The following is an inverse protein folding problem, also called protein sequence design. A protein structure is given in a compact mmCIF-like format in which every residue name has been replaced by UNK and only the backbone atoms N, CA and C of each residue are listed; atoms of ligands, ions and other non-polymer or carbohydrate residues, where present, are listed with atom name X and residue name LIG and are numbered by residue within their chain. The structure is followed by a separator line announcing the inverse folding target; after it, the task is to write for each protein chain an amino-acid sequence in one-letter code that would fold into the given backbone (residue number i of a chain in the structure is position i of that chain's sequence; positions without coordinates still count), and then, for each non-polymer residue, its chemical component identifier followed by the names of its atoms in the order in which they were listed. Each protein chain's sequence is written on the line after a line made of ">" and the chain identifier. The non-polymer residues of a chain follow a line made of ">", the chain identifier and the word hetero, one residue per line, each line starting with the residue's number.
data_IF_897111178444
#
_entry.id   IF_897111178444
#
_cell.length_a   1.000
_cell.length_b   1.000
_cell.length_c   1.000
_cell.angle_alpha   90.00
_cell.angle_beta   90.00
_cell.angle_gamma   90.00
#
_symmetry.space_group_name_H-M   'P 1'
#
loop_
_entity.id
_entity.type
_entity.pdbx_description
1 polymer ?
#
# COMPACT_ATOMS: atom_id res chain seq x y z
N UNK A 1 25.38 -53.49 30.44
CA UNK A 1 24.10 -52.53 30.43
C UNK A 1 23.91 -51.55 29.12
N UNK A 2 23.26 -51.73 28.43
CA UNK A 2 23.53 -50.94 26.86
C UNK A 2 21.86 -50.35 27.14
N UNK A 3 21.79 -48.55 26.88
CA UNK A 3 20.82 -48.30 27.23
C UNK A 3 19.94 -48.39 25.97
N UNK A 4 18.29 -48.41 25.84
CA UNK A 4 18.07 -48.18 24.95
C UNK A 4 17.69 -47.28 23.90
N UNK A 5 17.90 -46.77 22.68
CA UNK A 5 17.89 -45.62 22.11
C UNK A 5 16.27 -45.30 21.95
N UNK A 6 16.36 -43.96 22.21
CA UNK A 6 15.14 -42.86 22.39
C UNK A 6 14.40 -42.67 20.35
N UNK A 7 13.01 -43.31 20.93
CA UNK A 7 12.69 -43.03 19.53
C UNK A 7 12.26 -42.23 18.92
N UNK A 8 12.55 -41.13 17.87
CA UNK A 8 12.13 -40.15 17.56
C UNK A 8 10.49 -39.61 16.79
N UNK A 9 10.30 -39.11 18.34
CA UNK A 9 8.81 -38.35 17.72
C UNK A 9 7.92 -38.27 16.12
N UNK A 10 6.52 -37.86 16.47
CA UNK A 10 6.18 -38.26 15.21
C UNK A 10 6.20 -36.66 14.43
N UNK A 11 6.39 -36.85 13.25
CA UNK A 11 6.86 -35.77 12.04
C UNK A 11 5.21 -35.41 12.01
N UNK A 12 4.35 -34.11 12.21
CA UNK A 12 3.33 -33.72 12.22
C UNK A 12 3.01 -33.76 10.63
N UNK A 13 1.38 -34.31 10.38
CA UNK A 13 1.39 -34.67 9.04
C UNK A 13 0.63 -33.31 8.74
N UNK A 14 1.02 -33.62 6.97
CA UNK A 14 0.94 -32.74 6.17
C UNK A 14 -0.83 -32.17 6.16
N UNK A 15 -1.59 -32.72 6.78
CA UNK A 15 -3.11 -32.02 6.72
C UNK A 15 -3.12 -31.09 7.72
N UNK A 16 -2.29 -30.79 8.65
CA UNK A 16 -2.37 -30.07 9.97
C UNK A 16 -1.77 -28.87 9.50
N UNK A 17 -0.71 -29.38 8.13
CA UNK A 17 -0.28 -27.63 7.34
C UNK A 17 -1.19 -27.03 6.86
N UNK A 18 -2.12 -27.90 6.35
CA UNK A 18 -3.08 -27.74 5.04
C UNK A 18 -4.25 -26.55 5.86
N UNK A 19 -4.79 -26.52 6.86
CA UNK A 19 -5.79 -26.39 7.71
C UNK A 19 -5.65 -25.09 8.56
N UNK A 20 -4.37 -24.37 8.45
CA UNK A 20 -4.17 -23.47 9.12
C UNK A 20 -4.56 -22.17 8.24
N UNK A 21 -4.48 -21.80 7.31
CA UNK A 21 -5.16 -20.70 6.67
C UNK A 21 -6.31 -20.43 6.81
N UNK A 22 -7.06 -21.32 6.20
CA UNK A 22 -8.85 -21.85 7.20
C UNK A 22 -9.00 -21.51 8.64
N UNK A 23 -8.22 -22.31 9.09
CA UNK A 23 -8.23 -22.06 11.13
C UNK A 23 -8.01 -20.71 11.45
N UNK A 24 -7.67 -20.17 10.83
CA UNK A 24 -6.93 -18.22 11.14
C UNK A 24 -8.56 -17.68 10.95
N UNK A 25 -8.77 -17.98 9.18
CA UNK A 25 -10.26 -17.16 8.28
C UNK A 25 -10.76 -17.10 10.02
N UNK A 26 -11.23 -18.93 10.76
CA UNK A 26 -12.68 -19.46 11.46
C UNK A 26 -12.41 -18.31 12.35
N UNK A 27 -10.69 -18.20 13.37
CA UNK A 27 -10.61 -17.44 14.78
C UNK A 27 -11.04 -15.92 14.26
N UNK A 28 -10.42 -15.34 13.31
CA UNK A 28 -10.49 -13.78 12.86
C UNK A 28 -12.06 -13.55 12.71
N UNK A 29 -12.76 -14.54 12.42
CA UNK A 29 -14.95 -13.96 12.01
C UNK A 29 -14.53 -14.31 13.46
N UNK A 30 -14.19 -15.24 14.09
CA UNK A 30 -14.74 -15.06 15.64
C UNK A 30 -14.46 -13.83 16.75
N UNK A 31 -13.66 -13.47 16.00
CA UNK A 31 -12.59 -12.30 17.00
C UNK A 31 -14.06 -10.85 16.55
N UNK A 32 -14.07 -11.03 15.28
CA UNK A 32 -15.02 -9.51 14.57
C UNK A 32 -16.07 -10.00 15.11
N UNK A 33 -16.75 -10.95 15.20
CA UNK A 33 -18.07 -11.32 15.79
C UNK A 33 -18.07 -10.62 17.17
N UNK A 34 -16.90 -11.05 18.10
CA UNK A 34 -17.11 -10.59 19.32
C UNK A 34 -16.92 -9.25 19.54
N UNK A 35 -16.39 -8.26 18.71
CA UNK A 35 -16.07 -7.03 18.79
C UNK A 35 -17.70 -6.20 18.90
N UNK A 36 -18.37 -6.57 17.63
CA UNK A 36 -19.95 -6.06 17.67
C UNK A 36 -19.79 -5.04 16.63
N UNK A 37 -18.30 -5.17 16.23
CA UNK A 37 -18.41 -3.93 15.28
C UNK A 37 -18.86 -4.05 13.83
N UNK A 38 -19.72 -3.35 12.95
CA UNK A 38 -19.62 -3.39 11.53
C UNK A 38 -18.32 -2.84 11.16
N UNK A 39 -17.79 -3.39 9.52
CA UNK A 39 -16.32 -3.58 9.15
C UNK A 39 -16.16 -2.23 8.85
N UNK A 40 -16.72 -0.86 8.35
CA UNK A 40 -17.07 0.34 8.52
C UNK A 40 -16.03 0.93 9.90
N UNK A 41 -16.77 0.49 10.91
CA UNK A 41 -15.66 0.91 12.38
C UNK A 41 -14.77 0.36 12.46
N UNK A 42 -14.40 -1.20 12.07
CA UNK A 42 -13.40 -1.52 11.91
C UNK A 42 -12.31 -1.37 11.26
N UNK A 43 -12.09 -0.86 10.09
CA UNK A 43 -11.79 0.19 9.29
C UNK A 43 -10.65 1.18 9.80
N UNK A 44 -11.64 2.10 10.45
CA UNK A 44 -10.46 3.21 11.67
C UNK A 44 -9.94 2.61 12.54
N UNK A 45 -10.51 1.54 13.50
CA UNK A 45 -9.68 1.38 14.52
C UNK A 45 -8.29 0.03 14.02
N UNK A 46 -8.42 -0.54 12.96
CA UNK A 46 -7.42 -1.40 12.78
C UNK A 46 -6.82 -0.67 11.81
N UNK A 47 -7.23 -0.01 11.36
CA UNK A 47 -6.28 1.03 9.78
C UNK A 47 -6.14 0.07 8.67
N UNK A 48 -7.17 -0.58 8.58
CA UNK A 48 -7.14 -1.93 7.08
C UNK A 48 -8.16 -1.20 6.40
N UNK A 49 -8.56 -1.37 4.77
CA UNK A 49 -10.08 -1.00 4.39
C UNK A 49 -11.08 -1.72 4.67
N UNK A 50 -12.38 -1.70 4.69
CA UNK A 50 -13.36 -2.37 4.52
C UNK A 50 -12.89 -3.75 3.62
N UNK A 51 -12.57 -3.56 2.64
CA UNK A 51 -12.28 -4.76 1.64
C UNK A 51 -11.23 -5.42 1.82
N UNK A 52 -10.41 -4.80 2.39
CA UNK A 52 -9.08 -5.70 2.89
C UNK A 52 -9.53 -6.56 4.42
N UNK A 53 -10.42 -6.35 5.06
CA UNK A 53 -11.11 -6.50 6.16
C UNK A 53 -11.92 -8.00 5.57
N UNK A 54 -12.79 -7.79 4.78
CA UNK A 54 -12.88 -8.79 3.93
C UNK A 54 -12.53 -9.95 3.41
N UNK A 55 -11.22 -9.34 2.53
CA UNK A 55 -10.40 -10.71 2.48
C UNK A 55 -9.98 -11.53 3.31
N UNK A 56 -8.97 -10.67 4.29
CA UNK A 56 -8.59 -11.37 5.86
C UNK A 56 -9.72 -12.16 6.57
N UNK A 57 -10.90 -12.50 6.79
CA UNK A 57 -12.04 -13.18 7.52
C UNK A 57 -12.42 -13.82 6.41
N UNK A 58 -12.32 -13.64 5.29
CA UNK A 58 -12.57 -15.00 4.17
C UNK A 58 -11.19 -15.38 4.09
N UNK A 59 -9.80 -15.40 4.75
CA UNK A 59 -8.98 -16.05 4.58
C UNK A 59 -8.33 -16.30 3.03
N UNK A 60 -8.80 -15.41 1.99
CA UNK A 60 -8.40 -15.15 0.79
C UNK A 60 -6.75 -14.61 0.86
N UNK A 61 -6.42 -13.97 1.90
CA UNK A 61 -5.00 -13.45 2.44
C UNK A 61 -4.94 -13.48 3.46
N UNK A 62 -3.53 -13.47 4.36
CA UNK A 62 -3.14 -13.43 5.49
C UNK A 62 -2.80 -12.30 5.52
N UNK A 63 -3.94 -12.02 6.81
CA UNK A 63 -3.41 -10.49 7.55
C UNK A 63 -2.15 -10.26 7.94
N UNK A 64 -2.07 -8.80 7.76
CA UNK A 64 -0.73 -8.47 8.41
C UNK A 64 -0.95 -8.60 10.10
N UNK A 65 0.67 -9.02 10.99
CA UNK A 65 0.23 -9.31 12.02
C UNK A 65 -0.12 -8.32 13.26
N UNK A 66 0.05 -7.33 12.83
CA UNK A 66 -0.60 -5.80 13.46
C UNK A 66 -2.10 -5.88 13.49
N UNK A 67 -2.82 -6.24 12.42
CA UNK A 67 -4.12 -6.05 12.28
C UNK A 67 -4.57 -7.56 13.00
N UNK A 68 -4.48 -8.40 12.97
CA UNK A 68 -4.87 -9.76 14.12
C UNK A 68 -4.20 -9.42 15.69
N UNK A 69 -3.85 -8.49 15.97
CA UNK A 69 -3.15 -7.68 17.32
C UNK A 69 -3.95 -6.63 17.60
N UNK A 70 -4.75 -5.92 16.88
CA UNK A 70 -5.41 -5.17 16.94
C UNK A 70 -7.20 -5.44 17.33
N UNK A 71 -7.50 -6.43 16.21
CA UNK A 71 -8.79 -6.87 16.43
C UNK A 71 -8.73 -8.46 17.39
N UNK A 72 -7.66 -8.59 18.00
CA UNK A 72 -7.78 -9.37 18.79
C UNK A 72 -7.98 -8.58 20.62
N UNK A 73 -7.48 -7.42 20.32
CA UNK A 73 -7.40 -6.42 21.48
C UNK A 73 -9.09 -6.00 21.53
N UNK A 74 -9.28 -5.46 20.18
CA UNK A 74 -10.42 -5.18 20.01
C UNK A 74 -11.75 -5.68 20.75
N UNK A 75 -11.80 -7.52 20.37
CA UNK A 75 -12.31 -8.79 20.81
C UNK A 75 -12.33 -9.00 22.62
N UNK A 76 -11.27 -8.08 23.10
CA UNK A 76 -10.66 -8.72 24.55
C UNK A 76 -10.21 -10.07 24.32
N UNK A 77 -9.22 -10.38 23.46
CA UNK A 77 -8.64 -11.71 23.29
C UNK A 77 -6.75 -11.58 23.50
N UNK A 78 -6.36 -12.77 23.94
CA UNK A 78 -5.14 -12.34 24.26
C UNK A 78 -3.98 -12.99 22.10
N UNK A 79 -3.43 -11.87 21.80
CA UNK A 79 -3.34 -11.95 20.42
C UNK A 79 -1.95 -13.10 20.30
N UNK A 80 -1.51 -13.33 21.59
CA UNK A 80 -0.15 -14.39 20.91
C UNK A 80 -1.10 -15.67 21.11
N UNK A 81 -2.03 -15.64 20.73
CA UNK A 81 -2.86 -17.30 20.70
C UNK A 81 -2.90 -17.90 19.27
N UNK A 82 -3.22 -16.71 18.08
CA UNK A 82 -2.97 -16.47 16.65
C UNK A 82 -1.41 -16.74 16.07
N UNK A 83 -0.26 -16.50 17.27
CA UNK A 83 1.13 -15.99 16.17
C UNK A 83 1.95 -17.17 15.77
N UNK A 84 1.41 -18.74 16.08
CA UNK A 84 1.93 -19.95 15.72
C UNK A 84 1.31 -20.11 14.90
N UNK A 85 -0.19 -19.91 14.46
CA UNK A 85 -1.10 -20.01 13.27
C UNK A 85 -0.42 -18.88 12.12
N UNK A 86 -0.05 -18.09 12.49
CA UNK A 86 0.50 -16.43 11.31
C UNK A 86 1.61 -16.93 11.09
N UNK A 87 2.57 -17.22 12.06
CA UNK A 87 3.81 -17.61 11.30
C UNK A 87 3.89 -18.83 10.25
N UNK A 88 2.98 -19.67 11.12
CA UNK A 88 2.77 -20.93 10.08
C UNK A 88 3.06 -20.72 8.44
N UNK A 89 1.90 -19.86 8.27
CA UNK A 89 1.37 -18.80 7.11
C UNK A 89 2.15 -18.02 6.31
N UNK A 90 3.23 -17.81 7.32
CA UNK A 90 3.90 -16.63 6.85
C UNK A 90 5.96 -16.80 6.54
N UNK A 91 6.10 -17.94 7.35
CA UNK A 91 7.29 -18.45 7.36
C UNK A 91 7.56 -18.51 5.80
N UNK A 92 9.34 -18.85 5.76
CA UNK A 92 9.54 -18.73 4.63
C UNK A 92 9.67 -20.25 3.80
N UNK A 93 9.00 -20.78 4.28
CA UNK A 93 8.70 -22.37 4.18
C UNK A 93 7.47 -23.44 2.83
N UNK A 94 6.38 -22.74 2.94
CA UNK A 94 5.06 -23.37 3.10
C UNK A 94 4.69 -22.77 1.73
N UNK A 95 4.97 -23.37 0.41
CA UNK A 95 4.19 -23.48 -0.48
C UNK A 95 2.74 -23.55 -0.80
N UNK A 96 2.10 -22.91 -1.34
CA UNK A 96 0.59 -22.69 -1.36
C UNK A 96 0.19 -23.73 -2.29
N UNK A 97 1.01 -24.76 -2.88
CA UNK A 97 0.51 -25.51 -3.76
C UNK A 97 0.53 -26.89 -3.33
N UNK A 98 -0.04 -27.29 -2.34
CA UNK A 98 -0.01 -28.82 -1.86
C UNK A 98 -1.04 -28.87 -1.31
N UNK A 99 -2.10 -28.11 -0.80
CA UNK A 99 -3.41 -27.71 -0.33
C UNK A 99 -4.55 -28.01 -1.76
N UNK A 100 -5.57 -28.95 -1.55
CA UNK A 100 -6.49 -28.84 -2.18
C UNK A 100 -7.44 -27.33 -2.34
N UNK A 101 -7.81 -26.75 -3.17
CA UNK A 101 -8.47 -25.09 -3.10
C UNK A 101 -9.39 -25.38 -2.26
N UNK A 102 -10.16 -24.66 -1.75
CA UNK A 102 -11.20 -24.98 -1.01
C UNK A 102 -12.19 -24.63 -2.34
N UNK A 103 -13.38 -25.29 -2.16
CA UNK A 103 -14.14 -25.32 -2.59
C UNK A 103 -15.15 -24.20 -3.17
N UNK A 104 -15.01 -23.69 -4.24
CA UNK A 104 -15.02 -21.76 -4.83
C UNK A 104 -16.63 -21.51 -4.31
N UNK A 105 -17.33 -21.25 -3.88
CA UNK A 105 -18.51 -20.90 -3.77
C UNK A 105 -18.63 -20.14 -5.69
N UNK A 106 -19.22 -20.99 -6.20
CA UNK A 106 -20.09 -20.43 -7.85
C UNK A 106 -19.82 -18.91 -6.96
N UNK A 107 -20.25 -18.04 -8.52
CA UNK A 107 -20.81 -16.62 -8.10
C UNK A 107 -22.04 -16.22 -8.01
N UNK A 108 -22.69 -16.36 -6.68
CA UNK A 108 -24.17 -16.44 -6.68
C UNK A 108 -24.59 -14.70 -6.95
N UNK A 109 -25.47 -15.14 -8.29
CA UNK A 109 -25.55 -13.30 -8.46
C UNK A 109 -26.42 -12.36 -8.06
N UNK A 110 -25.90 -11.81 -7.11
CA UNK A 110 -25.91 -10.30 -6.31
C UNK A 110 -26.37 -9.48 -8.03
N UNK A 111 -26.48 -9.61 -8.68
CA UNK A 111 -27.06 -8.34 -9.87
C UNK A 111 -28.52 -8.37 -9.16
N UNK A 112 -28.27 -7.25 -8.07
CA UNK A 112 -29.62 -6.37 -7.38
C UNK A 112 -29.67 -5.91 -8.54
N UNK A 113 -31.03 -5.54 -9.32
CA UNK A 113 -31.40 -4.19 -10.20
C UNK A 113 -31.06 -3.04 -9.78
N UNK A 114 -30.22 -2.30 -11.30
CA UNK A 114 -29.96 -1.01 -11.28
C UNK A 114 -30.96 0.19 -10.19
N UNK A 115 -30.56 0.02 -8.97
CA UNK A 115 -31.31 1.70 -8.62
C UNK A 115 -31.22 2.61 -9.24
N UNK A 116 -32.69 3.01 -9.46
CA UNK A 116 -33.03 3.78 -10.55
C UNK A 116 -32.51 5.17 -10.71
N UNK A 117 -31.99 5.56 -11.17
CA UNK A 117 -31.75 6.78 -11.89
C UNK A 117 -32.36 8.18 -10.50
N UNK A 118 -31.48 9.13 -10.55
CA UNK A 118 -31.98 9.94 -9.65
C UNK A 118 -32.97 11.15 -10.69
N UNK A 119 -34.49 10.62 -10.73
CA UNK A 119 -35.32 11.41 -11.13
C UNK A 119 -35.25 12.79 -10.36
N UNK A 120 -35.26 13.44 -11.00
CA UNK A 120 -35.76 15.14 -11.31
C UNK A 120 -36.97 15.49 -9.72
N UNK A 121 -35.91 15.56 -8.81
CA UNK A 121 -37.11 16.21 -7.64
C UNK A 121 -37.28 17.66 -7.68
N UNK A 122 -38.18 17.87 -8.07
CA UNK A 122 -38.57 19.27 -8.46
C UNK A 122 -38.49 20.05 -7.63
N UNK A 123 -37.15 20.67 -7.46
CA UNK A 123 -37.20 21.82 -6.45
C UNK A 123 -37.99 23.04 -6.58
N UNK A 124 -39.50 22.94 -5.75
CA UNK A 124 -39.72 24.48 -5.81
C UNK A 124 -38.29 25.67 -5.69
N UNK A 125 -38.61 26.79 -6.79
CA UNK A 125 -37.75 27.75 -6.33
C UNK A 125 -38.98 28.58 -5.86
N UNK A 126 -37.89 29.35 -4.11
CA UNK A 126 -38.33 30.40 -4.02
C UNK A 126 -37.78 31.64 -4.98
N UNK A 127 -39.08 32.45 -4.98
CA UNK A 127 -38.58 33.05 -6.01
C UNK A 127 -37.43 34.17 -5.72
N UNK A 128 -36.70 34.29 -6.78
CA UNK A 128 -35.23 35.35 -6.59
C UNK A 128 -36.05 36.98 -7.16
N UNK A 129 -35.91 37.60 -6.00
CA UNK A 129 -36.29 38.85 -5.84
C UNK A 129 -35.27 39.68 -7.23
N UNK A 130 -35.82 40.44 -8.13
CA UNK A 130 -35.58 40.73 -9.49
C UNK A 130 -34.80 41.98 -8.88
N UNK A 131 -33.23 42.09 -9.11
CA UNK A 131 -32.07 43.43 -9.18
C UNK A 131 -31.96 44.01 -9.98
N UNK A 132 -32.22 44.97 -10.28
CA UNK A 132 -32.19 45.68 -11.34
C UNK A 132 -30.98 45.68 -12.06
N UNK A 133 -30.84 46.03 -13.49
CA UNK A 133 -29.85 46.02 -14.76
C UNK A 133 -28.81 47.28 -14.31
N UNK A 134 -28.65 48.46 -13.72
CA UNK A 134 -28.31 49.57 -13.55
C UNK A 134 -26.70 49.29 -12.19
N UNK A 135 -27.26 48.40 -11.07
CA UNK A 135 -26.05 47.98 -10.20
C UNK A 135 -24.84 46.97 -11.45
N UNK A 136 -25.20 46.57 -12.56
CA UNK A 136 -24.05 45.52 -12.78
C UNK A 136 -22.81 46.40 -13.65
N UNK A 137 -22.79 47.43 -14.25
CA UNK A 137 -21.55 48.25 -14.68
C UNK A 137 -20.97 48.80 -13.99
N UNK A 138 -21.17 49.18 -13.04
CA UNK A 138 -19.97 49.78 -11.74
C UNK A 138 -19.18 48.88 -11.58
N UNK A 139 -19.69 47.80 -10.83
CA UNK A 139 -18.89 46.27 -10.36
C UNK A 139 -17.52 45.81 -11.15
N UNK A 140 -18.27 45.80 -12.88
CA UNK A 140 -17.40 45.16 -13.42
C UNK A 140 -16.36 46.24 -14.18
N UNK A 141 -16.28 47.57 -13.80
CA UNK A 141 -15.02 48.31 -13.92
C UNK A 141 -14.04 48.21 -12.78
N UNK A 142 -14.38 48.57 -11.54
CA UNK A 142 -13.97 48.59 -10.47
C UNK A 142 -12.60 47.14 -10.43
N UNK A 143 -13.44 45.99 -11.04
CA UNK A 143 -12.39 44.59 -10.71
C UNK A 143 -11.73 44.78 -11.82
N UNK A 144 -11.68 45.19 -13.04
CA UNK A 144 -10.56 45.85 -14.11
C UNK A 144 -9.60 46.45 -14.10
N UNK A 145 -9.78 47.33 -13.07
CA UNK A 145 -8.69 48.06 -12.62
C UNK A 145 -8.08 47.68 -11.36
N UNK A 146 -8.38 46.95 -10.58
CA UNK A 146 -7.77 46.31 -9.21
C UNK A 146 -6.57 45.28 -10.13
N UNK A 147 -7.22 44.61 -11.55
CA UNK A 147 -6.32 43.65 -11.77
C UNK A 147 -5.10 44.26 -12.53
N UNK A 148 -5.08 45.06 -13.10
CA UNK A 148 -3.97 45.84 -14.01
C UNK A 148 -3.17 45.62 -12.87
N UNK A 149 -2.87 46.60 -11.97
CA UNK A 149 -1.63 47.07 -10.81
C UNK A 149 -1.38 46.33 -9.68
N UNK A 150 -2.09 45.09 -9.50
CA UNK A 150 -1.29 43.81 -8.77
C UNK A 150 -1.09 42.85 -9.54
N UNK A 151 -1.72 42.65 -10.74
CA UNK A 151 -0.87 41.24 -11.43
C UNK A 151 0.20 41.60 -12.07
N UNK A 152 0.85 42.85 -12.63
CA UNK A 152 2.04 43.12 -13.69
C UNK A 152 3.15 43.09 -12.43
N UNK A 153 3.23 43.17 -11.47
CA UNK A 153 4.26 43.28 -10.48
C UNK A 153 5.05 42.30 -9.95
N UNK A 154 3.83 40.94 -9.84
CA UNK A 154 3.94 39.97 -9.22
C UNK A 154 5.03 38.98 -10.00
N UNK A 155 4.96 39.12 -11.02
CA UNK A 155 5.45 38.23 -11.97
C UNK A 155 6.51 37.83 -12.39
N UNK A 156 7.42 39.58 -12.25
CA UNK A 156 8.61 39.46 -12.58
C UNK A 156 9.17 39.57 -11.47
N UNK A 157 8.91 40.02 -9.97
CA UNK A 157 9.94 39.43 -9.31
C UNK A 157 10.25 38.54 -8.32
N UNK A 158 8.78 37.42 -8.38
CA UNK A 158 9.03 35.79 -8.15
C UNK A 158 10.16 35.14 -9.29
N UNK A 159 10.97 35.81 -10.03
CA UNK A 159 11.66 35.09 -11.12
C UNK A 159 13.02 34.89 -10.83
N UNK A 160 13.36 35.91 -9.56
CA UNK A 160 14.93 36.25 -9.24
C UNK A 160 14.90 35.58 -7.82
N UNK A 161 14.17 35.33 -6.63
CA UNK A 161 14.47 35.12 -5.52
C UNK A 161 14.11 33.63 -5.16
N UNK A 162 14.46 32.02 -5.47
CA UNK A 162 14.02 30.92 -5.54
C UNK A 162 15.36 30.11 -6.43
N UNK A 163 16.94 30.17 -5.64
CA UNK A 163 17.76 29.17 -5.89
C UNK A 163 17.37 27.66 -5.04
N UNK A 164 16.68 26.90 -5.70
CA UNK A 164 16.95 25.36 -4.70
C UNK A 164 14.81 24.83 -4.66
N UNK A 165 14.52 25.01 -5.41
CA UNK A 165 12.89 24.33 -5.11
C UNK A 165 13.10 23.38 -5.93
N UNK A 166 13.25 22.30 -5.53
CA UNK A 166 13.36 20.74 -6.28
C UNK A 166 11.94 20.42 -6.94
N UNK A 167 11.54 20.17 -8.33
CA UNK A 167 10.05 20.04 -8.79
C UNK A 167 9.74 19.13 -7.92
N UNK A 168 8.71 18.80 -7.25
CA UNK A 168 8.01 17.76 -6.97
C UNK A 168 6.96 17.11 -8.37
N UNK A 169 7.11 16.19 -8.88
CA UNK A 169 5.88 15.86 -9.62
C UNK A 169 5.04 15.51 -8.75
N UNK A 170 3.77 16.06 -8.96
CA UNK A 170 2.45 15.71 -9.18
C UNK A 170 1.80 15.02 -10.08
N UNK A 171 2.50 14.10 -10.19
CA UNK A 171 1.48 12.55 -10.93
C UNK A 171 0.98 11.46 -10.08
N UNK A 172 -0.35 10.69 -10.39
CA UNK A 172 -0.62 10.06 -9.52
C UNK A 172 0.21 8.73 -9.20
N UNK A 173 0.97 8.96 -8.17
CA UNK A 173 2.12 8.08 -8.07
C UNK A 173 1.74 6.23 -8.01
N UNK A 174 0.71 6.01 -7.84
CA UNK A 174 0.11 4.63 -8.19
C UNK A 174 -0.50 4.49 -9.88
N UNK A 175 -1.11 5.51 -10.34
CA UNK A 175 -1.37 5.56 -12.10
C UNK A 175 0.16 4.76 -12.93
N UNK A 176 1.09 5.62 -12.65
CA UNK A 176 2.46 5.18 -13.31
C UNK A 176 2.78 4.19 -13.61
N UNK A 177 2.00 2.93 -12.61
CA UNK A 177 2.70 1.61 -12.61
C UNK A 177 1.81 0.47 -12.19
N UNK A 178 0.63 0.89 -12.55
CA UNK A 178 -1.08 0.68 -12.71
C UNK A 178 -1.08 -1.03 -13.28
N UNK A 179 -0.50 -1.21 -14.02
CA UNK A 179 -0.25 -2.09 -15.20
C UNK A 179 0.88 -3.15 -15.19
N UNK A 180 1.84 -2.34 -14.18
CA UNK A 180 2.81 -2.97 -14.19
C UNK A 180 2.74 -4.91 -13.75
N UNK A 181 3.16 -5.98 -13.76
CA UNK A 181 3.20 -6.82 -12.95
C UNK A 181 3.96 -6.76 -11.27
N UNK A 182 3.76 -7.81 -10.48
CA UNK A 182 4.50 -8.44 -9.27
C UNK A 182 5.38 -9.41 -9.48
N UNK A 183 6.49 -9.21 -9.28
CA UNK A 183 7.74 -9.66 -9.62
C UNK A 183 7.58 -11.45 -8.52
N UNK A 184 6.32 -11.23 -7.73
CA UNK A 184 5.97 -12.59 -7.14
C UNK A 184 6.79 -13.19 -6.32
N UNK A 185 7.53 -13.36 -6.56
CA UNK A 185 9.18 -14.02 -5.65
C UNK A 185 9.96 -12.53 -5.00
N UNK A 186 10.62 -12.78 -3.86
CA UNK A 186 11.43 -12.10 -3.93
C UNK A 186 12.98 -12.32 -3.79
N UNK A 187 13.53 -13.12 -4.76
CA UNK A 187 14.66 -13.48 -5.05
C UNK A 187 14.57 -12.91 -6.38
N UNK A 188 15.88 -11.85 -6.03
CA UNK A 188 16.64 -11.09 -7.37
C UNK A 188 17.81 -11.13 -6.67
N UNK A 189 18.81 -10.24 -7.86
CA UNK A 189 20.26 -9.73 -7.76
C UNK A 189 20.19 -8.41 -7.26
N UNK A 190 20.77 -7.96 -6.30
CA UNK A 190 21.09 -6.85 -6.01
C UNK A 190 21.59 -5.71 -7.23
N UNK A 191 20.87 -5.04 -8.03
CA UNK A 191 21.56 -4.13 -9.10
C UNK A 191 22.89 -3.36 -8.26
N UNK A 192 22.46 -2.44 -7.20
CA UNK A 192 23.39 -1.43 -6.58
C UNK A 192 23.42 -2.31 -5.41
N UNK A 193 24.00 -1.35 -3.96
CA UNK A 193 24.52 -1.75 -2.63
C UNK A 193 22.85 -1.09 -2.41
N UNK A 194 22.63 -1.69 -1.27
CA UNK A 194 21.43 -1.69 -0.40
C UNK A 194 21.39 -0.48 0.17
N UNK A 195 20.34 0.61 0.58
CA UNK A 195 20.19 1.74 1.41
C UNK A 195 19.63 1.42 2.82
N UNK A 196 20.08 2.17 3.88
CA UNK A 196 19.30 1.66 4.91
C UNK A 196 18.46 2.85 5.29
N UNK A 197 17.06 3.00 5.62
CA UNK A 197 16.49 4.30 6.33
C UNK A 197 16.16 3.22 7.63
N UNK A 198 16.92 4.52 8.61
CA UNK A 198 16.85 4.60 9.82
C UNK A 198 15.78 5.24 10.72
N UNK A 199 14.10 4.01 10.82
CA UNK A 199 13.62 4.75 11.90
C UNK A 199 13.93 4.95 13.71
N UNK A 200 12.89 5.19 14.42
CA UNK A 200 13.18 5.64 15.38
C UNK A 200 13.14 4.33 15.99
N UNK A 201 12.52 3.02 15.96
CA UNK A 201 12.07 1.63 16.54
C UNK A 201 12.51 1.07 15.87
N UNK A 202 13.33 1.14 14.43
CA UNK A 202 13.51 -0.11 13.68
C UNK A 202 14.26 0.67 12.48
N UNK A 203 15.52 -0.45 12.07
CA UNK A 203 15.91 0.19 10.18
C UNK A 203 15.39 -0.72 9.33
N UNK A 204 14.97 -0.44 8.08
CA UNK A 204 14.63 -0.74 7.10
C UNK A 204 15.58 -1.13 5.74
N UNK A 205 16.06 -2.45 5.32
CA UNK A 205 16.63 -1.85 4.43
C UNK A 205 16.17 -1.90 2.86
N UNK A 206 16.28 -1.54 1.66
CA UNK A 206 15.61 -0.87 0.48
C UNK A 206 16.94 -1.14 -0.45
N UNK A 207 16.30 -1.54 -1.17
CA UNK A 207 17.30 -2.51 -2.53
C UNK A 207 16.72 -2.47 -3.90
N UNK A 208 17.06 -2.43 -5.06
CA UNK A 208 17.12 -2.64 -6.55
C UNK A 208 17.55 -3.58 -6.75
N UNK A 209 16.48 -5.00 -7.02
CA UNK A 209 16.41 -6.02 -7.46
C UNK A 209 16.34 -6.32 -9.31
N UNK A 210 17.06 -7.34 -9.83
CA UNK A 210 17.14 -7.22 -11.17
C UNK A 210 16.87 -8.99 -11.20
N UNK A 211 15.62 -9.69 -12.05
CA UNK A 211 15.79 -10.81 -12.42
C UNK A 211 15.06 -11.04 -13.57
N UNK A 212 15.55 -12.10 -14.40
CA UNK A 212 15.00 -12.54 -15.72
C UNK A 212 13.09 -13.23 -15.31
N UNK A 213 12.76 -12.97 -15.42
CA UNK A 213 11.08 -13.54 -15.22
C UNK A 213 10.30 -13.86 -16.84
N UNK A 214 10.40 -15.19 -16.69
CA UNK A 214 9.82 -15.86 -18.02
C UNK A 214 10.59 -15.25 -19.31
N UNK A 215 11.31 -14.96 -19.02
CA UNK A 215 12.20 -14.58 -20.32
C UNK A 215 12.91 -13.16 -20.54
N UNK A 216 12.09 -12.13 -19.96
CA UNK A 216 12.52 -10.97 -19.91
C UNK A 216 13.34 -10.40 -18.09
N UNK A 217 14.27 -9.78 -18.47
CA UNK A 217 14.87 -9.07 -17.75
C UNK A 217 14.25 -7.99 -16.58
N UNK A 218 13.34 -8.06 -15.65
CA UNK A 218 12.60 -7.05 -14.71
C UNK A 218 13.42 -6.69 -13.59
N UNK A 219 13.28 -5.68 -13.20
CA UNK A 219 13.60 -5.18 -12.40
C UNK A 219 12.30 -4.20 -11.30
N UNK A 220 12.55 -4.55 -9.63
CA UNK A 220 11.93 -3.82 -8.84
C UNK A 220 13.06 -3.38 -7.33
N UNK A 221 11.54 -2.70 -6.57
CA UNK A 221 12.17 -2.83 -5.02
C UNK A 221 11.99 -3.24 -4.38
N UNK A 222 13.03 -3.38 -3.59
CA UNK A 222 12.24 -4.41 -2.26
C UNK A 222 12.89 -3.84 -1.30
N UNK A 223 12.14 -4.21 0.03
CA UNK A 223 12.06 -3.63 1.67
C UNK A 223 12.20 -5.20 2.23
N UNK A 224 13.44 -4.80 3.25
CA UNK A 224 13.70 -5.89 3.95
C UNK A 224 12.96 -5.59 5.58
N UNK A 225 13.26 -6.47 6.48
CA UNK A 225 13.28 -6.08 7.92
C UNK A 225 12.03 -4.83 8.27
N UNK A 226 11.16 -4.59 7.12
CA UNK A 226 10.03 -3.99 7.20
C UNK A 226 9.10 -4.34 8.64
N UNK A 227 8.21 -3.27 8.87
CA UNK A 227 7.17 -3.13 9.92
C UNK A 227 5.76 -2.81 9.32
N UNK A 228 4.92 -2.82 9.48
CA UNK A 228 3.70 -2.62 8.72
C UNK A 228 3.58 -0.98 8.82
N UNK A 229 3.44 -0.27 7.68
CA UNK A 229 3.04 1.17 7.67
C UNK A 229 4.20 1.77 6.76
N UNK A 230 5.18 0.54 6.79
CA UNK A 230 6.84 0.92 6.26
C UNK A 230 6.00 1.36 4.70
N UNK A 231 7.22 1.81 4.00
CA UNK A 231 6.74 2.07 2.45
C UNK A 231 8.01 1.54 1.73
N UNK A 232 7.88 1.19 0.54
CA UNK A 232 8.61 1.01 -0.78
C UNK A 232 8.23 1.41 -2.17
N UNK A 233 8.85 2.14 -2.91
CA UNK A 233 8.23 2.40 -3.77
C UNK A 233 9.97 2.36 -4.99
N UNK A 234 9.46 2.32 -6.20
CA UNK A 234 10.43 2.43 -7.36
C UNK A 234 10.43 3.48 -8.38
N UNK A 235 11.44 4.22 -8.26
CA UNK A 235 11.45 5.81 -9.13
C UNK A 235 12.34 5.19 -10.18
N UNK A 236 11.37 5.68 -11.50
CA UNK A 236 12.39 5.64 -13.03
C UNK A 236 12.40 7.21 -13.29
N UNK A 237 13.38 7.05 -14.53
CA UNK A 237 13.59 8.34 -15.05
C UNK A 237 13.91 7.67 -16.46
N UNK A 238 14.16 8.90 -17.09
CA UNK A 238 14.56 8.93 -19.01
C UNK A 238 15.50 9.85 -19.37
N UNK A 239 15.81 10.88 -18.12
CA UNK A 239 17.37 11.60 -18.10
C UNK A 239 18.09 11.97 -17.21
N UNK A 240 18.19 10.79 -17.05
CA UNK A 240 19.50 10.80 -16.09
C UNK A 240 19.20 11.75 -14.32
N UNK A 241 17.62 11.34 -13.92
CA UNK A 241 17.82 11.62 -12.18
C UNK A 241 16.79 12.79 -12.42
N UNK A 242 17.32 13.96 -13.62
CA UNK A 242 16.86 15.13 -13.91
C UNK A 242 15.22 15.82 -13.35
N UNK A 243 14.55 14.51 -13.55
CA UNK A 243 13.02 14.16 -13.66
C UNK A 243 12.78 12.81 -13.03
N UNK A 244 12.06 12.22 -12.63
CA UNK A 244 11.39 11.13 -12.12
C UNK A 244 10.11 10.98 -11.94
N UNK A 245 9.48 9.48 -12.48
CA UNK A 245 8.71 9.25 -11.85
C UNK A 245 8.06 8.16 -11.33
N UNK A 246 7.17 7.99 -10.11
CA UNK A 246 7.38 7.34 -8.86
C UNK A 246 6.59 6.38 -9.08
N UNK A 247 6.74 4.93 -8.71
CA UNK A 247 6.02 3.55 -8.54
C UNK A 247 5.36 3.40 -7.54
N UNK A 248 4.22 3.40 -6.49
CA UNK A 248 4.08 3.49 -5.70
C UNK A 248 3.92 4.95 -4.79
N UNK A 249 3.67 4.91 -3.36
CA UNK A 249 4.44 4.16 -1.88
C UNK A 249 3.56 3.03 -2.00
N UNK A 250 4.52 1.54 -1.94
CA UNK A 250 3.51 0.52 -1.60
C UNK A 250 3.76 0.33 -0.24
N UNK A 251 2.80 0.07 0.87
CA UNK A 251 2.62 -0.04 2.38
C UNK A 251 3.19 -1.19 2.58
N UNK A 252 3.81 -1.90 3.12
CA UNK A 252 4.22 -3.25 3.35
C UNK A 252 3.34 -3.64 4.25
N UNK A 253 3.05 -5.06 4.41
CA UNK A 253 2.09 -6.03 4.95
C UNK A 253 3.30 -7.23 5.78
N UNK A 254 4.27 -7.44 5.71
CA UNK A 254 5.22 -8.43 5.96
C UNK A 254 6.55 -7.85 6.23
N UNK A 255 7.66 -8.54 6.53
CA UNK A 255 9.04 -7.94 7.09
C UNK A 255 9.56 -7.82 5.69
N UNK A 256 9.21 -8.87 4.44
CA UNK A 256 9.54 -8.43 3.06
C UNK A 256 8.50 -8.24 1.83
N UNK A 257 8.78 -7.03 1.67
CA UNK A 257 7.52 -6.61 0.28
C UNK A 257 8.74 -5.99 -0.77
N UNK A 258 7.66 -6.31 -1.93
CA UNK A 258 8.10 -5.70 -3.32
C UNK A 258 7.18 -4.62 -4.00
N UNK A 259 7.81 -3.46 -4.64
CA UNK A 259 7.20 -2.88 -5.74
C UNK A 259 6.52 -3.60 -6.79
N UNK A 260 5.52 -2.93 -7.34
CA UNK A 260 5.69 -3.54 -9.09
C UNK A 260 6.81 -3.67 -9.69
N UNK A 261 7.54 -4.33 -10.80
CA UNK A 261 8.25 -4.95 -11.67
C UNK A 261 7.88 -4.22 -12.91
N UNK A 262 9.21 -3.65 -13.94
CA UNK A 262 8.86 -3.29 -14.52
C UNK A 262 10.14 -4.49 -15.48
N UNK A 263 9.89 -4.42 -17.02
CA UNK A 263 11.33 -4.87 -17.70
C UNK A 263 12.00 -3.44 -18.08
N UNK A 264 13.12 -4.22 -17.81
CA UNK A 264 14.21 -3.26 -18.23
C UNK A 264 14.13 -3.28 -19.86
N UNK A 265 14.16 -1.45 -19.69
CA UNK A 265 14.56 -0.53 -20.80
C UNK A 265 15.32 0.19 -21.61
N UNK A 266 16.01 0.06 -22.92
CA UNK A 266 17.23 1.01 -23.20
C UNK A 266 16.88 2.40 -22.69
N UNK A 267 17.21 3.21 -22.26
CA UNK A 267 17.25 4.70 -21.66
C UNK A 267 16.64 4.91 -20.68
N UNK A 268 16.34 3.85 -19.74
CA UNK A 268 15.20 3.60 -18.41
C UNK A 268 16.32 3.96 -17.23
N UNK A 269 15.90 4.05 -16.37
CA UNK A 269 17.18 3.85 -15.59
C UNK A 269 15.86 4.08 -14.27
N UNK A 270 16.19 3.28 -12.62
CA UNK A 270 15.23 3.27 -11.39
C UNK A 270 16.07 3.06 -10.31
N UNK A 271 15.45 3.40 -9.48
CA UNK A 271 15.86 3.70 -8.54
C UNK A 271 14.86 2.76 -7.14
N UNK A 272 15.28 2.19 -6.15
CA UNK A 272 15.02 1.55 -4.66
C UNK A 272 14.59 2.75 -3.59
N UNK A 273 13.28 3.44 -3.46
CA UNK A 273 13.08 3.97 -2.13
C UNK A 273 12.54 3.66 -1.29
N UNK A 274 12.28 3.99 -0.16
CA UNK A 274 11.77 3.16 0.96
C UNK A 274 11.58 4.51 1.87
N UNK A 275 10.30 3.94 3.08
CA UNK A 275 10.50 5.24 4.19
C UNK A 275 9.87 4.17 5.70
N UNK A 276 9.92 5.00 6.67
CA UNK A 276 8.98 4.51 7.80
C UNK A 276 8.49 5.83 8.03
N UNK A 277 7.12 5.39 8.71
CA UNK A 277 6.80 6.56 9.15
C UNK A 277 6.88 6.93 10.36
N UNK A 278 7.20 6.13 11.27
CA UNK A 278 7.80 7.14 12.93
C UNK A 278 9.31 7.31 12.57
N UNK A 279 9.31 8.25 12.78
CA UNK A 279 10.57 9.27 12.52
C UNK A 279 11.29 9.34 13.84
N UNK A 280 12.82 8.97 13.76
CA UNK A 280 13.91 9.38 14.51
C UNK A 280 13.92 11.18 13.74
N UNK A 281 14.49 11.82 15.00
CA UNK A 281 13.99 13.82 14.95
C UNK A 281 14.84 14.04 14.17
N UNK A 282 15.98 13.35 13.75
CA UNK A 282 17.32 14.51 12.91
C UNK A 282 18.04 13.33 12.00
N UNK A 283 17.05 12.45 11.30
CA UNK A 283 17.24 11.87 10.31
C UNK A 283 16.33 12.06 9.07
N UNK A 284 16.95 11.80 7.52
CA UNK A 284 15.67 12.01 6.70
C UNK A 284 14.64 10.68 6.78
N UNK A 285 13.46 11.03 6.43
CA UNK A 285 12.75 10.50 6.50
C UNK A 285 12.20 8.78 5.36
N UNK A 286 13.17 9.65 4.18
CA UNK A 286 13.38 8.48 3.25
C UNK A 286 14.70 8.14 2.72
N UNK A 287 14.80 7.15 2.07
CA UNK A 287 16.52 6.91 1.69
C UNK A 287 16.12 6.14 0.19
N UNK A 288 16.98 6.32 -0.97
CA UNK A 288 16.57 5.76 -2.07
C UNK A 288 18.00 5.79 -2.50
N UNK A 289 18.41 4.58 -3.36
CA UNK A 289 19.61 3.75 -4.14
C UNK A 289 19.99 4.89 -4.97
N UNK A 290 21.36 5.12 -5.61
CA UNK A 290 21.29 5.64 -6.69
C UNK A 290 20.51 5.57 -7.68
N UNK A 291 20.47 6.21 -8.96
CA UNK A 291 19.52 5.83 -10.47
C UNK A 291 20.71 4.83 -10.77
N UNK A 292 20.43 3.57 -10.96
CA UNK A 292 20.85 2.40 -11.81
C UNK A 292 19.82 2.19 -13.26
#
# INVERSE_FOLDING_TARGET
>A
MKRPAEEPGPKPSKSADCDAGPRLAAELQTLRARTGKSLKELEQLVHASDSSISRYLSGRIVPPWTVIERLSRLAGDDPARLRPLWDHLTGDGHRQGDCPPPPEPSPDPAAGPPAPEPSTATVERVPLRRVDRRGRLVIAVLVALTALVFGGSGVLVGRWLAPGSRPVPVVQQFAACKDWPWPGRPDGQAALAPVQVHGRDHTITVQLLTRSINGHEMVWAQITHARYGDRVWMDWTRNDGKTWTQCGPFTTTGATFSSRAHEIAPGWRFRACGDTPRRSVDLPRDACTDFW
#
